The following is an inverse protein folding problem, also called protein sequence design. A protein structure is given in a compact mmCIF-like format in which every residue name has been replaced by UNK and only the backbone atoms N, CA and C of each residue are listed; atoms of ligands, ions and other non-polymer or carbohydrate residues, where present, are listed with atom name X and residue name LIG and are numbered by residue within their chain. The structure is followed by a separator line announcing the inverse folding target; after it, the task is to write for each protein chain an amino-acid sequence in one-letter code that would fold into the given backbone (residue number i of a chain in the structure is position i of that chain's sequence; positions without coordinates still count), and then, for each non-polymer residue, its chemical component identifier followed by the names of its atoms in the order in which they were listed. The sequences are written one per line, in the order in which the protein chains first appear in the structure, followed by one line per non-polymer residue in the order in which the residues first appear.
data_IF_508590654829
#
_entry.id   IF_508590654829
#
_cell.length_a   1.000
_cell.length_b   1.000
_cell.length_c   1.000
_cell.angle_alpha   90.00
_cell.angle_beta   90.00
_cell.angle_gamma   90.00
#
_symmetry.space_group_name_H-M   'P 1'
#
loop_
_entity.id
_entity.type
_entity.pdbx_description
1 polymer ?
#
# COMPACT_ATOMS: atom_id res chain seq x y z
N UNK A 1 15.99 -21.87 -2.31
CA UNK A 1 15.50 -21.83 -0.87
C UNK A 1 13.89 -21.26 -1.46
N UNK A 2 12.58 -22.38 -1.17
CA UNK A 2 11.61 -21.88 -1.19
C UNK A 2 10.74 -21.01 0.04
N UNK A 3 9.89 -19.68 0.10
CA UNK A 3 9.86 -19.33 1.19
C UNK A 3 8.34 -20.28 1.23
N UNK A 4 8.21 -20.84 2.53
CA UNK A 4 6.93 -21.68 2.66
C UNK A 4 5.64 -20.94 2.98
N UNK A 5 4.70 -20.69 1.90
CA UNK A 5 3.35 -20.06 1.88
C UNK A 5 2.63 -20.61 2.74
N UNK A 6 2.05 -19.50 4.05
CA UNK A 6 1.20 -19.91 4.95
C UNK A 6 -0.05 -20.02 4.40
N UNK A 7 -0.85 -21.26 4.74
CA UNK A 7 -1.92 -21.71 4.75
C UNK A 7 -3.48 -20.22 4.68
N UNK A 8 -3.32 -19.00 5.21
CA UNK A 8 -3.81 -17.99 5.20
C UNK A 8 -3.21 -16.71 4.77
N UNK A 9 -2.35 -16.90 3.69
CA UNK A 9 -1.50 -15.63 2.68
C UNK A 9 -2.23 -16.02 1.47
N UNK A 10 -3.36 -14.87 1.41
CA UNK A 10 -4.11 -14.13 0.00
C UNK A 10 -3.28 -14.77 -0.96
N UNK A 11 -3.90 -15.09 -2.31
CA UNK A 11 -2.95 -15.36 -3.13
C UNK A 11 -2.59 -13.47 -3.70
N UNK A 12 -1.95 -13.67 -3.75
CA UNK A 12 -0.79 -11.92 -4.52
C UNK A 12 -1.74 -11.28 -5.75
N UNK A 13 -2.65 -10.11 -5.32
CA UNK A 13 -3.48 -9.78 -6.47
C UNK A 13 -2.72 -9.36 -7.85
N UNK A 14 -3.06 -9.87 -8.93
CA UNK A 14 -2.53 -9.57 -10.20
C UNK A 14 -2.89 -7.83 -11.10
N UNK A 15 -3.58 -7.58 -10.57
CA UNK A 15 -3.97 -6.36 -10.70
C UNK A 15 -3.29 -5.14 -10.03
N UNK A 16 -2.04 -5.35 -9.24
CA UNK A 16 -1.19 -4.63 -8.22
C UNK A 16 -0.54 -3.47 -9.65
N UNK A 17 -0.48 -2.20 -9.55
CA UNK A 17 0.08 -1.61 -10.00
C UNK A 17 -0.23 0.05 -10.32
N UNK A 18 0.14 1.35 -9.86
CA UNK A 18 -0.41 2.27 -10.52
C UNK A 18 -0.28 2.49 -11.56
N UNK A 19 -2.10 2.96 -12.38
CA UNK A 19 -2.22 3.40 -13.98
C UNK A 19 -2.68 4.66 -13.65
N UNK A 20 -1.93 5.39 -14.90
CA UNK A 20 -2.47 6.77 -14.81
C UNK A 20 -2.93 7.66 -14.01
N UNK A 21 -1.89 7.60 -12.40
CA UNK A 21 -2.04 8.32 -11.40
C UNK A 21 -3.60 7.52 -9.96
N UNK A 22 -3.79 6.33 -10.79
CA UNK A 22 -4.50 5.42 -9.49
C UNK A 22 -4.08 4.60 -9.61
N UNK A 23 -4.88 3.87 -8.12
CA UNK A 23 -4.12 2.47 -7.39
C UNK A 23 -5.48 1.41 -7.82
N UNK A 24 -5.27 0.50 -8.19
CA UNK A 24 -6.29 -0.59 -8.64
C UNK A 24 -7.37 -0.52 -7.51
N UNK A 25 -8.82 -0.94 -8.13
CA UNK A 25 -9.71 -0.58 -6.87
C UNK A 25 -9.89 -1.50 -6.09
N UNK A 26 -10.12 -1.21 -4.85
CA UNK A 26 -10.32 -2.33 -3.61
C UNK A 26 -11.48 -3.35 -4.27
N UNK A 27 -11.08 -4.70 -3.72
CA UNK A 27 -11.80 -5.61 -3.79
C UNK A 27 -13.03 -5.87 -2.73
N UNK A 28 -14.26 -6.09 -3.15
CA UNK A 28 -15.36 -5.81 -2.60
C UNK A 28 -15.10 -7.13 -0.88
N UNK A 29 -14.10 -6.90 -0.64
CA UNK A 29 -13.75 -7.78 0.42
C UNK A 29 -13.92 -6.28 2.30
N UNK A 30 -14.35 -6.84 3.03
CA UNK A 30 -14.17 -5.74 4.17
C UNK A 30 -12.63 -5.44 4.69
N UNK A 31 -11.79 -6.08 4.34
CA UNK A 31 -9.96 -5.85 4.84
C UNK A 31 -9.67 -5.21 4.01
N UNK A 32 -10.22 -4.80 2.60
CA UNK A 32 -9.76 -3.73 1.37
C UNK A 32 -9.95 -2.09 1.77
N UNK A 33 -8.74 -1.89 2.37
CA UNK A 33 -9.09 -0.01 2.31
C UNK A 33 -8.19 0.85 1.25
N UNK A 34 -8.87 2.08 0.77
CA UNK A 34 -8.02 2.45 -0.45
C UNK A 34 -8.62 4.35 0.24
N UNK A 35 -7.99 5.02 -0.34
CA UNK A 35 -7.52 6.81 0.14
C UNK A 35 -8.23 7.24 -1.32
N UNK A 36 -8.53 6.35 -2.76
CA UNK A 36 -9.04 6.79 -3.89
C UNK A 36 -9.85 6.17 -3.99
N UNK A 37 -11.11 5.42 -2.97
CA UNK A 37 -12.05 5.03 -2.38
C UNK A 37 -13.28 6.45 -2.75
N UNK A 38 -14.70 5.98 -3.12
CA UNK A 38 -15.53 7.09 -3.19
C UNK A 38 -15.96 7.21 -1.54
N UNK A 39 -15.50 8.26 -0.70
CA UNK A 39 -15.64 8.86 0.68
C UNK A 39 -17.10 8.73 1.20
N UNK A 40 -18.53 8.70 0.00
CA UNK A 40 -19.58 9.26 0.03
C UNK A 40 -20.51 8.04 -0.13
N UNK A 41 -19.85 7.19 -1.11
CA UNK A 41 -20.52 5.87 -2.01
C UNK A 41 -19.88 4.36 -1.25
N UNK A 42 -18.94 4.69 -1.06
CA UNK A 42 -17.73 3.38 -0.67
C UNK A 42 -16.82 3.76 0.95
N UNK A 43 -18.23 4.03 1.90
CA UNK A 43 -17.18 4.90 3.29
C UNK A 43 -16.68 3.53 3.77
N UNK A 44 -17.01 2.56 3.40
CA UNK A 44 -17.00 0.89 3.93
C UNK A 44 -15.41 0.62 3.59
N UNK A 45 -14.58 1.03 2.06
CA UNK A 45 -13.01 0.79 2.02
C UNK A 45 -12.74 2.49 1.84
N UNK A 46 -13.35 3.36 1.76
CA UNK A 46 -12.49 4.14 2.12
C UNK A 46 -11.91 4.53 3.53
N UNK A 47 -10.33 5.30 3.37
CA UNK A 47 -9.45 5.65 4.32
C UNK A 47 -9.01 6.74 4.10
N UNK A 48 -8.90 7.57 5.07
CA UNK A 48 -8.36 8.58 4.69
C UNK A 48 -6.33 8.93 4.41
N UNK A 49 -6.08 9.45 3.19
CA UNK A 49 -4.76 9.84 2.67
C UNK A 49 -3.79 10.07 3.32
N UNK A 50 -2.32 10.01 3.76
CA UNK A 50 -1.46 10.20 4.41
C UNK A 50 -0.74 12.09 3.94
N UNK A 51 -1.25 13.13 4.71
CA UNK A 51 -1.02 14.59 4.30
C UNK A 51 0.57 14.20 4.06
N UNK A 52 1.23 14.94 3.20
CA UNK A 52 2.17 15.22 3.42
C UNK A 52 2.64 16.82 4.00
N UNK A 53 3.49 16.70 4.86
CA UNK A 53 4.22 17.36 5.60
C UNK A 53 5.85 17.96 5.12
N UNK A 54 5.96 19.42 4.80
CA UNK A 54 7.30 19.82 3.54
C UNK A 54 6.74 19.51 2.93
N UNK A 55 8.17 18.61 1.62
CA UNK A 55 8.08 18.77 0.37
C UNK A 55 7.95 17.77 0.34
N UNK A 56 7.13 16.79 -0.72
CA UNK A 56 6.80 15.89 -1.09
C UNK A 56 7.95 14.89 -1.79
N UNK A 57 9.23 14.96 -2.03
CA UNK A 57 10.20 14.09 -1.88
C UNK A 57 10.80 14.00 -0.33
N UNK A 58 10.93 14.47 0.28
CA UNK A 58 10.75 14.40 1.57
C UNK A 58 10.03 13.02 2.30
N UNK A 59 8.87 13.57 2.39
CA UNK A 59 8.17 12.75 2.71
C UNK A 59 7.88 11.45 1.86
N UNK A 60 8.03 11.35 0.51
CA UNK A 60 8.57 10.33 0.21
C UNK A 60 9.59 9.19 -0.05
N UNK A 61 10.67 10.27 0.57
CA UNK A 61 11.95 9.52 0.87
C UNK A 61 11.87 9.22 2.37
N UNK A 62 10.82 9.64 3.64
CA UNK A 62 10.71 9.13 4.76
C UNK A 62 9.94 8.09 4.87
N UNK A 63 9.41 7.81 3.81
CA UNK A 63 8.15 6.62 3.81
C UNK A 63 9.47 5.30 3.34
N UNK A 64 10.25 5.81 2.28
CA UNK A 64 10.94 4.79 1.97
C UNK A 64 11.82 4.19 3.04
N UNK A 65 12.55 4.95 3.52
CA UNK A 65 12.99 4.83 5.06
C UNK A 65 12.39 3.93 6.22
N UNK A 66 11.22 4.65 6.65
CA UNK A 66 10.02 3.99 7.71
C UNK A 66 10.18 2.59 6.96
N UNK A 67 9.63 1.95 5.73
CA UNK A 67 9.30 0.64 5.39
C UNK A 67 10.34 0.16 5.13
N UNK A 68 11.42 0.31 4.86
CA UNK A 68 13.01 -0.37 5.04
C UNK A 68 13.58 -1.19 6.52
N UNK A 69 13.02 -0.25 7.84
CA UNK A 69 13.43 0.03 8.40
C UNK A 69 12.64 -1.30 9.59
N UNK A 70 11.33 -1.36 9.04
CA UNK A 70 10.17 -2.15 10.13
C UNK A 70 10.20 -3.79 9.43
N UNK A 71 10.35 -4.18 10.98
CA UNK A 71 10.66 -5.75 10.52
C UNK A 71 9.15 -6.21 9.79
N UNK A 72 10.02 -7.50 8.91
CA UNK A 72 8.63 -7.85 8.36
C UNK A 72 7.81 -7.33 7.18
N UNK A 73 8.70 -6.10 6.53
CA UNK A 73 8.09 -5.56 5.46
C UNK A 73 8.90 -6.21 4.58
N UNK A 74 8.47 -6.55 3.18
CA UNK A 74 9.14 -6.56 2.04
C UNK A 74 8.72 -5.86 0.96
N UNK A 75 9.56 -5.21 0.18
CA UNK A 75 9.63 -3.90 -0.39
C UNK A 75 9.71 -4.15 -1.76
N UNK A 76 8.53 -4.37 -2.65
CA UNK A 76 8.60 -5.51 -4.07
C UNK A 76 8.41 -4.67 -5.30
N UNK A 77 8.38 -3.91 -4.95
CA UNK A 77 8.13 -2.23 -6.16
C UNK A 77 8.71 -1.13 -5.44
N UNK A 78 9.84 -0.32 -6.15
CA UNK A 78 10.04 1.05 -5.38
C UNK A 78 10.32 1.46 -6.87
N UNK A 79 9.11 2.50 -7.01
CA UNK A 79 9.38 3.58 -8.57
C UNK A 79 9.13 5.02 -8.01
N UNK A 80 9.66 5.80 -8.69
CA UNK A 80 9.22 7.43 -8.09
C UNK A 80 7.78 7.29 -8.16
N UNK A 81 7.51 7.77 -6.98
CA UNK A 81 5.99 8.20 -6.46
C UNK A 81 4.73 6.87 -6.27
N UNK A 82 5.44 5.81 -6.69
CA UNK A 82 4.81 4.33 -6.83
C UNK A 82 5.61 3.29 -5.31
N UNK A 83 4.97 2.89 -4.62
CA UNK A 83 5.58 1.77 -3.63
C UNK A 83 5.02 0.75 -3.73
N UNK A 84 4.86 -0.37 -3.70
CA UNK A 84 4.51 -1.77 -2.90
C UNK A 84 5.17 -2.57 -2.13
N UNK A 85 4.79 -3.26 -1.29
CA UNK A 85 4.99 -3.81 -0.02
C UNK A 85 4.28 -4.89 0.26
N UNK A 86 4.72 -5.65 0.63
CA UNK A 86 4.05 -6.46 1.51
C UNK A 86 4.60 -7.13 3.17
N UNK A 87 3.33 -7.11 4.12
CA UNK A 87 3.79 -6.35 5.06
C UNK A 87 3.10 -7.81 6.33
N UNK A 88 4.00 -8.97 6.56
CA UNK A 88 4.08 -10.07 7.15
C UNK A 88 3.73 -9.72 8.98
N UNK A 89 2.82 -10.94 9.07
CA UNK A 89 2.06 -10.89 10.43
C UNK A 89 2.94 -11.55 11.33
N UNK A 90 3.33 -11.54 12.95
CA UNK A 90 4.10 -12.15 13.02
C UNK A 90 3.94 -13.68 13.85
N UNK A 91 2.64 -13.83 13.81
CA UNK A 91 2.26 -15.21 14.37
C UNK A 91 1.56 -16.23 13.71
N UNK A 92 0.57 -15.50 12.63
CA UNK A 92 -0.43 -16.45 11.77
C UNK A 92 -0.10 -16.73 10.26
N UNK A 93 1.38 -16.17 9.59
CA UNK A 93 1.59 -16.26 7.90
C UNK A 93 0.52 -15.28 7.25
N UNK A 94 -0.53 -14.33 8.00
CA UNK A 94 -0.79 -13.25 6.89
C UNK A 94 -0.15 -13.10 6.10
N UNK A 95 -0.03 -12.55 5.17
CA UNK A 95 0.44 -10.91 4.47
C UNK A 95 -0.31 -10.58 4.05
N UNK A 96 -0.21 -9.01 4.03
CA UNK A 96 -1.17 -7.89 3.75
C UNK A 96 0.02 -7.11 2.42
N UNK A 97 -0.73 -7.14 1.73
CA UNK A 97 -0.54 -5.92 0.58
C UNK A 97 -0.73 -4.83 0.48
N UNK A 98 0.14 -3.31 0.40
CA UNK A 98 0.29 -2.18 0.90
C UNK A 98 0.54 -1.40 -0.47
N UNK A 99 -0.40 -0.46 -1.54
CA UNK A 99 0.83 -0.06 -2.19
C UNK A 99 0.44 1.48 -1.54
N UNK A 100 1.18 2.46 -2.06
CA UNK A 100 1.51 3.67 -1.77
C UNK A 100 1.62 4.46 -3.52
N UNK A 101 1.32 5.70 -3.34
CA UNK A 101 0.60 6.64 -4.53
C UNK A 101 1.26 7.85 -4.33
N UNK A 102 2.46 8.71 -4.69
CA UNK A 102 2.37 10.54 -4.58
C UNK A 102 1.89 10.98 -5.67
N UNK A 103 0.66 11.69 -4.97
CA UNK A 103 0.17 12.68 -5.58
C UNK A 103 0.84 14.26 -4.96
N UNK A 104 1.81 14.99 -5.55
CA UNK A 104 2.22 16.06 -5.44
C UNK A 104 1.21 17.07 -5.68
N UNK A 105 0.35 16.74 -6.13
CA UNK A 105 -0.87 18.00 -6.74
C UNK A 105 -1.48 17.82 -5.34
N UNK A 106 -2.28 17.11 -5.13
CA UNK A 106 -2.92 17.43 -3.79
C UNK A 106 -2.24 17.16 -2.14
N UNK A 107 -1.20 16.96 -2.62
CA UNK A 107 -0.24 17.27 -0.63
C UNK A 107 -0.31 15.65 -0.60
N UNK A 108 -0.79 15.03 -0.90
CA UNK A 108 -0.98 12.98 -0.17
C UNK A 108 -0.37 12.41 -1.02
N UNK A 109 -0.10 10.96 -0.15
CA UNK A 109 0.39 9.70 -0.55
C UNK A 109 -1.00 8.48 -0.15
#
# INVERSE_FOLDING_TARGET
MGVMMGLFSGSRPENLGARAGRLAPCKSTPNCVSSQADADKDAGHYIAPIRISGSAPDAWAALRSLLRSTPRVNIVADQDGYLYAEFASRTMGFVDDVEFLLDPKAGVI
#
